data_IF_182161765157
#
_entry.id   IF_182161765157
#
_cell.length_a   1.000
_cell.length_b   1.000
_cell.length_c   1.000
_cell.angle_alpha   90.00
_cell.angle_beta   90.00
_cell.angle_gamma   90.00
#
_symmetry.space_group_name_H-M   'P 1'
#
loop_
_entity.id
_entity.type
_entity.pdbx_description
1 polymer ?
#
# COMPACT_ATOMS: atom_id res chain seq x y z
N UNK A 1 5.57 -21.27 4.72
CA UNK A 1 6.57 -21.37 3.67
C UNK A 1 6.84 -19.55 3.21
N UNK A 2 8.47 -19.74 3.43
CA UNK A 2 8.89 -18.77 2.98
C UNK A 2 9.23 -18.39 1.74
N UNK A 3 9.22 -17.38 0.84
CA UNK A 3 9.44 -17.24 -0.32
C UNK A 3 10.74 -17.68 -1.09
N UNK A 4 11.88 -17.02 0.52
CA UNK A 4 13.06 -17.26 -0.20
C UNK A 4 14.02 -18.69 -0.06
N UNK A 5 13.29 -19.53 0.12
CA UNK A 5 13.31 -21.19 0.17
C UNK A 5 14.31 -21.48 1.70
N UNK A 6 14.34 -20.63 2.63
CA UNK A 6 14.66 -20.92 3.89
C UNK A 6 14.57 -21.25 5.09
N UNK A 7 13.35 -21.88 4.13
CA UNK A 7 12.47 -22.67 5.39
C UNK A 7 13.22 -24.41 5.76
N UNK A 8 13.67 -24.64 4.96
CA UNK A 8 14.64 -25.89 5.51
C UNK A 8 15.78 -25.69 6.79
N UNK A 9 16.24 -24.25 6.29
CA UNK A 9 17.18 -23.65 7.08
C UNK A 9 16.54 -23.35 9.08
N UNK A 10 15.39 -22.47 8.76
CA UNK A 10 14.51 -22.61 9.97
C UNK A 10 14.59 -23.62 10.52
N UNK A 11 13.73 -24.85 10.13
CA UNK A 11 13.93 -26.21 10.29
C UNK A 11 15.00 -27.00 10.94
N UNK A 12 15.70 -26.87 10.19
CA UNK A 12 17.62 -27.51 10.69
C UNK A 12 17.21 -26.87 12.07
N UNK A 13 17.25 -25.57 12.65
CA UNK A 13 17.48 -25.05 13.97
C UNK A 13 16.49 -24.79 14.61
N UNK A 14 15.42 -24.79 14.35
CA UNK A 14 14.49 -24.46 15.03
C UNK A 14 13.66 -26.28 15.38
N UNK A 15 13.84 -26.92 14.93
CA UNK A 15 12.72 -28.23 14.65
C UNK A 15 11.71 -28.20 13.56
N UNK A 16 10.92 -29.65 13.60
CA UNK A 16 9.88 -28.96 13.25
C UNK A 16 8.49 -28.44 13.55
N UNK A 17 7.40 -28.33 12.39
CA UNK A 17 6.31 -27.20 13.11
C UNK A 17 5.81 -28.29 14.08
N UNK A 18 5.38 -28.29 15.05
CA UNK A 18 4.86 -29.07 16.46
C UNK A 18 3.49 -28.51 16.43
N UNK A 19 2.92 -27.31 16.16
CA UNK A 19 1.52 -26.76 16.24
C UNK A 19 1.32 -25.76 14.73
N UNK A 20 0.23 -25.89 14.01
CA UNK A 20 0.16 -25.05 13.17
C UNK A 20 -1.15 -24.37 13.39
N UNK A 21 -1.33 -23.74 14.02
CA UNK A 21 -2.92 -22.76 14.20
C UNK A 21 -3.37 -21.53 13.17
N UNK A 22 -3.78 -21.58 12.26
CA UNK A 22 -4.53 -21.46 11.78
C UNK A 22 -5.47 -20.33 12.21
N UNK A 23 -5.10 -19.00 12.49
CA UNK A 23 -6.18 -17.99 13.23
C UNK A 23 -7.11 -17.49 12.13
N UNK A 24 -8.53 -17.70 12.84
CA UNK A 24 -9.33 -16.96 12.04
C UNK A 24 -8.83 -15.48 11.65
N UNK A 25 -8.53 -15.48 10.29
CA UNK A 25 -8.18 -14.42 9.61
C UNK A 25 -9.20 -13.52 9.48
N UNK A 26 -9.74 -12.36 9.99
CA UNK A 26 -10.46 -11.36 9.52
C UNK A 26 -10.32 -10.85 8.03
N UNK A 27 -11.32 -11.02 7.50
CA UNK A 27 -11.05 -11.16 5.65
C UNK A 27 -11.58 -9.11 5.44
N UNK A 28 -11.03 -8.98 5.26
CA UNK A 28 -11.13 -7.09 4.65
C UNK A 28 -12.23 -7.74 3.60
N UNK A 29 -13.22 -6.29 3.75
CA UNK A 29 -13.40 -5.92 2.29
C UNK A 29 -12.37 -5.22 1.44
N UNK A 30 -12.58 -5.96 0.47
CA UNK A 30 -11.73 -5.56 -0.78
C UNK A 30 -12.69 -4.73 -1.73
N UNK A 31 -11.95 -3.49 -2.47
CA UNK A 31 -12.76 -2.59 -3.22
C UNK A 31 -11.28 -2.14 -4.53
N UNK A 32 -12.11 -2.54 -5.79
CA UNK A 32 -11.69 -1.98 -6.68
C UNK A 32 -12.23 -0.86 -7.54
N UNK A 33 -11.29 0.24 -7.36
CA UNK A 33 -11.46 1.60 -8.06
C UNK A 33 -10.38 1.68 -9.51
N UNK A 34 -11.08 1.31 -10.37
CA UNK A 34 -11.29 1.57 -11.74
C UNK A 34 -10.95 3.06 -12.34
N UNK A 35 -9.69 3.78 -12.49
CA UNK A 35 -9.51 5.16 -12.86
C UNK A 35 -9.64 5.35 -13.91
N UNK A 36 -9.92 4.51 -15.45
CA UNK A 36 -10.32 4.62 -16.81
C UNK A 36 -9.75 5.76 -17.07
N UNK A 37 -8.17 5.94 -16.46
CA UNK A 37 -6.75 6.42 -16.89
C UNK A 37 -5.64 5.21 -18.09
N UNK A 38 -5.89 5.37 -18.94
CA UNK A 38 -4.90 4.78 -19.63
C UNK A 38 -3.60 5.34 -19.54
N UNK A 39 -2.42 4.66 -19.12
CA UNK A 39 -0.99 5.41 -19.00
C UNK A 39 -0.41 5.50 -20.55
N UNK A 40 -0.12 6.58 -20.71
CA UNK A 40 0.13 7.10 -22.34
C UNK A 40 1.57 5.54 -22.64
N UNK A 41 0.96 5.19 -24.02
CA UNK A 41 1.38 3.60 -24.66
C UNK A 41 2.71 3.80 -24.86
N UNK A 42 3.46 5.36 -25.40
CA UNK A 42 4.57 5.24 -26.12
C UNK A 42 6.19 5.68 -25.70
N UNK A 43 5.80 5.03 -24.27
CA UNK A 43 7.30 4.77 -23.77
C UNK A 43 7.93 3.79 -22.53
N UNK A 44 6.61 3.20 -22.65
CA UNK A 44 6.85 1.81 -22.01
C UNK A 44 7.36 0.81 -22.07
N UNK A 45 7.94 0.42 -23.22
CA UNK A 45 8.75 -0.81 -24.45
C UNK A 45 10.30 0.09 -24.55
N UNK A 46 10.91 -0.95 -23.49
CA UNK A 46 12.15 -1.17 -23.99
C UNK A 46 12.68 -2.60 -24.55
N UNK A 47 12.96 -2.26 -25.91
CA UNK A 47 13.38 -3.62 -26.73
C UNK A 47 12.01 -4.50 -26.19
N UNK A 48 11.19 -4.34 -26.97
CA UNK A 48 9.69 -4.96 -27.12
C UNK A 48 9.53 -5.33 -26.10
N UNK A 49 10.35 -5.22 -24.66
CA UNK A 49 9.42 -5.52 -23.46
C UNK A 49 9.10 -4.58 -22.88
N UNK A 50 8.06 -4.92 -21.88
CA UNK A 50 7.40 -4.20 -21.10
C UNK A 50 8.08 -3.46 -19.85
N UNK A 51 8.30 -1.68 -19.38
CA UNK A 51 9.29 -1.53 -19.05
C UNK A 51 8.26 -0.72 -17.38
N UNK A 52 8.29 -2.01 -16.45
CA UNK A 52 7.11 -2.06 -15.73
C UNK A 52 8.19 -0.69 -14.68
N UNK A 53 8.95 -0.37 -14.13
CA UNK A 53 9.13 0.36 -13.58
C UNK A 53 8.73 1.87 -13.97
N UNK A 54 9.10 2.13 -15.20
CA UNK A 54 9.15 3.58 -15.84
C UNK A 54 7.33 3.40 -16.00
N UNK A 55 6.60 2.65 -16.55
CA UNK A 55 4.91 2.53 -16.58
C UNK A 55 4.35 3.20 -14.96
N UNK A 56 4.95 2.29 -13.82
CA UNK A 56 4.18 2.78 -12.92
C UNK A 56 5.16 4.25 -12.32
N UNK A 57 6.38 4.44 -12.73
CA UNK A 57 6.92 5.80 -12.64
C UNK A 57 6.24 7.39 -13.09
N UNK A 58 5.18 6.34 -14.28
CA UNK A 58 4.73 7.61 -15.00
C UNK A 58 2.91 7.33 -14.45
N UNK A 59 2.45 6.77 -14.00
CA UNK A 59 1.15 6.58 -13.28
C UNK A 59 1.09 7.46 -12.05
N UNK A 60 2.26 7.43 -11.57
CA UNK A 60 2.65 8.31 -9.85
C UNK A 60 2.89 9.69 -10.61
N UNK A 61 2.96 10.11 -11.82
CA UNK A 61 3.33 11.19 -11.90
C UNK A 61 1.68 12.03 -12.39
N UNK A 62 0.91 10.89 -13.05
CA UNK A 62 -0.36 11.07 -13.57
C UNK A 62 -0.90 12.57 -12.69
N UNK A 63 -1.63 13.89 -12.93
CA UNK A 63 -2.22 14.24 -11.79
C UNK A 63 -3.80 14.08 -11.52
N UNK A 64 -4.42 13.85 -12.62
CA UNK A 64 -5.95 13.42 -12.58
C UNK A 64 -5.99 12.21 -12.07
N UNK A 65 -5.11 10.99 -11.95
CA UNK A 65 -4.88 9.85 -10.98
C UNK A 65 -4.51 10.09 -9.83
N UNK A 66 -3.90 11.27 -9.61
CA UNK A 66 -3.50 11.50 -8.19
C UNK A 66 -4.81 12.32 -7.22
N UNK A 67 -5.58 12.94 -8.47
CA UNK A 67 -6.62 13.88 -7.53
C UNK A 67 -7.85 12.52 -7.76
N UNK A 68 -8.15 11.43 -8.30
CA UNK A 68 -9.20 10.79 -7.65
C UNK A 68 -8.37 9.72 -6.70
N UNK A 69 -7.44 9.64 -6.21
CA UNK A 69 -6.63 8.61 -5.07
C UNK A 69 -7.17 10.12 -4.17
N UNK A 70 -6.63 11.18 -4.27
CA UNK A 70 -7.01 11.65 -2.88
C UNK A 70 -8.18 12.46 -2.87
N UNK A 71 -9.85 11.97 -3.80
CA UNK A 71 -10.58 12.30 -3.74
C UNK A 71 -11.21 10.81 -2.46
N UNK A 72 -11.07 9.42 -3.02
CA UNK A 72 -10.85 8.59 -2.07
C UNK A 72 -10.24 8.16 -0.65
N UNK A 73 -8.98 9.28 -0.74
CA UNK A 73 -9.02 9.32 0.60
C UNK A 73 -9.88 10.08 1.37
N UNK A 74 -10.20 11.63 0.92
CA UNK A 74 -11.21 12.66 1.66
C UNK A 74 -12.35 11.72 1.67
N UNK A 75 -13.32 10.98 1.22
CA UNK A 75 -14.12 10.09 1.85
C UNK A 75 -14.27 9.31 2.93
N UNK A 76 -13.04 8.31 2.84
CA UNK A 76 -12.89 7.94 3.59
C UNK A 76 -12.55 8.09 5.00
N UNK A 77 -11.41 9.85 5.01
CA UNK A 77 -11.63 10.46 6.18
C UNK A 77 -12.46 11.28 6.24
N UNK A 78 -13.39 11.34 6.14
CA UNK A 78 -15.01 11.95 6.54
C UNK A 78 -15.32 10.66 7.21
N UNK A 79 -15.55 9.66 6.72
CA UNK A 79 -15.92 7.82 7.86
C UNK A 79 -14.98 7.66 8.70
N UNK A 80 -14.49 8.85 9.33
CA UNK A 80 -13.37 8.46 10.57
C UNK A 80 -12.54 7.75 10.46
N UNK A 81 -12.00 6.85 9.09
CA UNK A 81 -11.26 6.11 9.26
C UNK A 81 -9.70 6.63 9.33
N UNK A 82 -8.94 5.36 9.88
CA UNK A 82 -7.69 5.55 9.59
C UNK A 82 -6.74 4.77 8.45
N UNK A 83 -6.47 5.36 8.00
CA UNK A 83 -6.23 5.62 6.06
C UNK A 83 -4.62 5.29 6.10
N UNK A 84 -3.97 3.99 5.57
CA UNK A 84 -2.28 4.06 4.72
C UNK A 84 -2.60 3.88 3.71
N UNK A 85 -1.75 4.33 2.86
CA UNK A 85 -1.54 4.57 1.60
C UNK A 85 -0.35 3.93 0.70
N UNK A 86 -0.50 3.17 0.34
CA UNK A 86 0.43 2.49 -0.23
C UNK A 86 1.30 2.63 -1.41
N UNK A 87 2.44 2.97 -1.69
CA UNK A 87 2.86 3.42 -3.23
C UNK A 87 4.40 3.02 -3.36
N UNK A 88 5.03 2.49 -4.62
CA UNK A 88 5.97 1.83 -4.93
C UNK A 88 6.92 3.43 -4.71
N UNK A 89 6.58 4.83 -5.15
CA UNK A 89 7.68 5.25 -5.07
C UNK A 89 7.68 6.86 -3.97
N UNK A 90 8.80 7.16 -3.41
CA UNK A 90 8.81 8.41 -2.31
C UNK A 90 8.19 9.12 -2.60
N UNK A 91 8.55 10.20 -4.02
CA UNK A 91 7.61 11.16 -4.32
C UNK A 91 6.48 11.30 -4.82
N UNK A 92 5.67 9.81 -4.71
CA UNK A 92 4.57 9.87 -5.01
C UNK A 92 3.53 10.22 -3.95
N UNK A 93 4.16 9.52 -2.51
CA UNK A 93 4.21 9.70 -1.12
C UNK A 93 3.71 11.10 -0.78
N UNK A 94 5.07 11.85 -1.24
CA UNK A 94 5.16 13.67 -1.14
C UNK A 94 4.18 14.07 -1.62
N UNK A 95 3.82 13.81 -3.22
CA UNK A 95 2.82 14.54 -3.83
C UNK A 95 1.17 14.12 -3.78
N UNK A 96 1.01 12.80 -3.17
CA UNK A 96 -0.17 12.84 -2.51
C UNK A 96 -0.72 13.14 -1.53
N UNK A 97 0.52 13.98 -0.32
CA UNK A 97 0.35 14.51 0.67
C UNK A 97 -0.14 15.83 0.42
N UNK A 98 0.62 16.36 -0.29
CA UNK A 98 0.52 17.55 -0.79
C UNK A 98 -1.06 18.22 -1.66
N UNK A 99 -1.31 17.62 -2.11
CA UNK A 99 -2.62 17.51 -2.86
C UNK A 99 -3.85 17.26 -2.22
N UNK A 100 -3.60 16.09 -0.76
CA UNK A 100 -4.39 16.42 0.40
C UNK A 100 -4.50 17.74 0.82
N UNK A 101 -4.05 17.93 1.07
CA UNK A 101 -3.59 19.39 1.90
C UNK A 101 -3.71 19.50 3.51
N UNK A 102 -3.48 20.22 3.89
CA UNK A 102 -2.88 20.77 5.35
C UNK A 102 -3.78 20.43 6.46
N UNK A 103 -5.50 20.29 5.87
CA UNK A 103 -6.44 20.55 6.33
C UNK A 103 -6.98 19.09 7.24
N UNK A 104 -5.86 18.23 6.76
CA UNK A 104 -6.16 16.84 7.29
C UNK A 104 -4.89 16.32 7.35
N UNK A 105 -5.29 15.37 8.87
CA UNK A 105 -4.12 14.73 9.86
C UNK A 105 -3.33 14.30 8.95
N UNK A 106 -2.48 14.20 8.43
CA UNK A 106 -1.69 13.26 7.33
C UNK A 106 -0.10 13.26 8.21
N UNK A 107 0.44 12.15 7.87
CA UNK A 107 2.10 11.63 7.89
C UNK A 107 2.39 11.04 6.67
N UNK A 108 4.01 11.22 6.37
CA UNK A 108 4.63 10.46 6.20
C UNK A 108 5.15 9.14 6.47
N UNK A 109 6.04 8.52 6.00
CA UNK A 109 5.99 6.86 6.18
C UNK A 109 7.48 6.63 5.22
N UNK A 110 8.07 7.15 5.10
CA UNK A 110 9.49 6.62 3.91
C UNK A 110 10.79 5.95 4.68
N UNK A 111 11.30 5.09 4.00
CA UNK A 111 12.83 5.27 4.68
C UNK A 111 13.86 6.16 4.74
N UNK A 112 14.86 6.25 5.14
CA UNK A 112 15.67 7.77 5.55
C UNK A 112 15.12 8.51 6.61
N UNK A 113 13.82 8.67 7.40
CA UNK A 113 13.66 9.46 8.49
C UNK A 113 14.41 9.08 9.62
N UNK A 114 14.25 10.07 10.59
CA UNK A 114 14.39 9.70 12.18
C UNK A 114 13.51 9.22 12.17
N UNK A 115 13.83 8.40 13.81
CA UNK A 115 12.60 7.47 14.25
C UNK A 115 11.36 8.80 15.20
N UNK A 116 12.06 9.71 15.50
CA UNK A 116 10.79 10.73 15.92
C UNK A 116 10.34 11.04 15.28
N UNK A 117 10.82 11.49 13.57
CA UNK A 117 9.21 11.79 12.71
C UNK A 117 8.27 10.36 11.95
N UNK A 118 8.91 9.39 12.02
CA UNK A 118 7.88 8.32 11.77
C UNK A 118 7.02 8.08 13.21
N UNK A 119 7.37 8.00 14.48
CA UNK A 119 6.69 7.93 15.64
C UNK A 119 5.49 9.26 15.37
N UNK A 120 5.89 10.47 15.22
CA UNK A 120 5.36 11.75 15.04
C UNK A 120 3.91 11.24 13.68
N UNK A 121 4.62 10.25 12.67
CA UNK A 121 3.28 10.05 11.24
C UNK A 121 2.79 9.34 12.13
N UNK A 122 2.77 8.61 12.64
CA UNK A 122 2.13 7.20 13.38
C UNK A 122 0.96 7.91 13.90
N UNK A 123 1.00 9.16 14.85
CA UNK A 123 -0.10 9.32 15.21
C UNK A 123 -1.59 10.04 14.58
N UNK A 124 -0.63 10.32 12.99
CA UNK A 124 -1.62 10.72 12.00
C UNK A 124 -2.68 9.80 11.80
N UNK A 125 -4.12 10.45 11.08
CA UNK A 125 -4.95 9.56 10.18
C UNK A 125 -4.45 8.97 8.96
N UNK A 126 -4.30 9.77 8.11
CA UNK A 126 -3.46 9.27 6.90
C UNK A 126 -2.18 8.74 7.05
N UNK A 127 -1.55 8.18 6.67
CA UNK A 127 -0.48 8.10 6.69
C UNK A 127 0.11 7.31 5.44
N UNK A 128 0.93 8.27 4.01
CA UNK A 128 1.56 8.00 3.20
C UNK A 128 3.07 7.32 3.20
N UNK A 129 3.01 5.76 2.50
CA UNK A 129 4.65 4.95 3.23
C UNK A 129 4.40 4.34 1.75
N UNK A 130 5.91 3.89 1.76
CA UNK A 130 6.21 2.94 0.25
C UNK A 130 5.76 1.61 0.85
N UNK A 131 5.76 0.69 -0.11
CA UNK A 131 5.79 -1.03 0.10
C UNK A 131 6.88 -1.50 0.99
N UNK A 132 7.89 -0.80 0.66
CA UNK A 132 9.50 -1.30 1.12
C UNK A 132 9.12 -1.09 2.59
N UNK A 133 8.91 -0.04 3.08
CA UNK A 133 8.82 0.33 5.03
C UNK A 133 7.57 -0.70 5.02
N UNK A 134 6.24 -0.28 4.45
CA UNK A 134 5.40 -1.54 4.89
C UNK A 134 5.61 -2.62 5.19
N UNK A 135 6.49 -3.34 4.51
CA UNK A 135 7.19 -4.94 4.53
C UNK A 135 8.26 -5.32 6.00
N UNK A 136 8.81 -3.89 6.00
CA UNK A 136 10.18 -4.09 7.05
C UNK A 136 10.00 -4.03 8.50
N UNK A 137 8.31 -4.14 8.76
CA UNK A 137 8.12 -3.86 10.27
C UNK A 137 7.55 -2.45 10.70
N UNK A 138 6.62 -2.48 9.83
CA UNK A 138 5.44 -1.04 9.82
C UNK A 138 4.23 -1.56 11.12
N UNK A 139 4.33 -0.80 11.93
CA UNK A 139 3.24 -1.57 13.05
C UNK A 139 2.44 -0.70 13.49
N UNK A 140 0.79 -0.24 12.67
CA UNK A 140 -0.09 0.64 13.62
C UNK A 140 -1.64 -0.06 13.52
N UNK A 141 -1.74 -0.45 14.92
CA UNK A 141 -2.81 -1.71 15.30
C UNK A 141 -4.12 -0.74 15.05
N UNK A 142 -4.17 0.85 14.94
CA UNK A 142 -5.47 1.01 14.45
C UNK A 142 -5.76 1.40 13.40
N UNK A 143 -4.89 1.12 12.60
CA UNK A 143 -5.36 0.95 10.97
C UNK A 143 -6.62 0.26 10.63
N UNK A 144 -7.41 0.63 9.70
CA UNK A 144 -8.89 0.16 9.18
C UNK A 144 -8.82 0.02 7.71
N UNK A 145 -7.80 1.10 7.15
CA UNK A 145 -8.12 1.24 6.00
C UNK A 145 -6.88 1.68 4.99
N UNK A 146 -6.66 0.45 3.86
CA UNK A 146 -5.79 0.37 3.14
C UNK A 146 -5.81 0.72 1.62
N UNK A 147 -5.11 1.58 1.18
CA UNK A 147 -5.01 2.30 -0.52
C UNK A 147 -3.89 1.82 -0.75
N UNK A 148 -3.87 1.18 -2.46
CA UNK A 148 -2.67 0.48 -2.83
C UNK A 148 -3.10 1.08 -4.38
N UNK A 149 -2.28 2.41 -4.23
CA UNK A 149 -1.64 3.67 -4.59
C UNK A 149 -1.21 3.30 -5.95
N UNK A 150 -0.52 2.36 -5.73
CA UNK A 150 0.33 1.84 -7.61
C UNK A 150 0.58 0.54 -7.78
N UNK A 151 0.68 0.01 -8.75
CA UNK A 151 0.79 -1.29 -8.77
C UNK A 151 1.88 -2.49 -8.54
N UNK A 152 1.04 -3.07 -7.31
CA UNK A 152 2.01 -4.56 -6.61
C UNK A 152 1.66 -5.81 -6.49
N UNK A 153 2.51 -6.99 -7.21
CA UNK A 153 1.97 -8.25 -7.48
C UNK A 153 2.00 -8.59 -6.50
N UNK A 154 2.44 -8.70 -4.98
CA UNK A 154 2.69 -8.96 -4.04
C UNK A 154 2.21 -7.85 -2.57
N UNK A 155 1.32 -8.22 -2.26
CA UNK A 155 0.19 -7.49 -1.14
C UNK A 155 0.15 -8.00 -0.19
N UNK A 156 0.02 -9.05 0.44
CA UNK A 156 -0.29 -10.25 1.31
C UNK A 156 0.27 -9.17 2.89
N UNK A 157 1.81 -9.22 2.83
CA UNK A 157 2.27 -8.29 4.10
C UNK A 157 1.15 -7.43 4.63
N UNK A 158 0.99 -6.14 3.13
CA UNK A 158 0.77 -4.96 3.90
C UNK A 158 -0.99 -5.07 4.28
N UNK A 159 -1.69 -5.95 3.60
CA UNK A 159 -3.14 -6.18 3.94
C UNK A 159 -2.92 -6.87 5.26
N UNK A 160 -2.43 -7.62 5.81
CA UNK A 160 -1.64 -8.45 6.85
C UNK A 160 -1.44 -7.14 7.95
N UNK A 161 -1.16 -6.24 7.76
CA UNK A 161 -0.99 -5.28 8.46
C UNK A 161 -2.40 -4.16 9.09
N UNK A 162 -3.58 -4.30 8.71
CA UNK A 162 -4.36 -3.95 8.89
C UNK A 162 -5.39 -4.27 9.51
N UNK A 163 -5.05 -5.98 9.50
CA UNK A 163 -5.94 -6.97 9.69
C UNK A 163 -5.17 -7.28 11.53
N UNK A 164 -4.54 -6.81 12.05
CA UNK A 164 -3.74 -7.23 13.38
C UNK A 164 -4.76 -7.04 14.19
N UNK A 165 -5.81 -6.42 14.23
CA UNK A 165 -6.22 -6.36 15.69
C UNK A 165 -8.39 -5.91 15.14
N UNK A 166 -9.24 -6.13 16.14
CA UNK A 166 -10.49 -5.67 15.57
C UNK A 166 -10.41 -4.33 16.28
N UNK A 167 -10.89 -3.28 15.22
CA UNK A 167 -10.79 -2.20 15.11
C UNK A 167 -12.78 -1.60 14.82
N UNK A 168 -13.33 -0.45 15.22
CA UNK A 168 -14.20 -0.15 15.20
C UNK A 168 -14.90 -0.32 14.03
N UNK A 169 -14.68 0.38 12.83
CA UNK A 169 -14.49 0.16 11.34
C UNK A 169 -14.36 -1.23 11.35
N UNK A 170 -15.36 -1.85 10.22
CA UNK A 170 -14.41 -3.45 9.25
C UNK A 170 -12.94 -2.99 8.06
N UNK A 171 -12.43 -3.65 8.31
CA UNK A 171 -10.84 -3.78 7.45
C UNK A 171 -11.48 -3.83 6.03
N UNK A 172 -10.92 -2.36 5.52
CA UNK A 172 -11.12 -1.80 4.34
C UNK A 172 -9.62 -2.11 3.21
N UNK A 173 -9.71 -2.57 2.37
CA UNK A 173 -8.87 -2.59 0.99
C UNK A 173 -8.95 -2.25 -0.09
N UNK A 174 -8.53 -1.07 -0.28
CA UNK A 174 -9.10 -0.14 -2.28
C UNK A 174 -7.88 -0.66 -2.78
N UNK A 175 -7.54 -0.64 -3.80
CA UNK A 175 -7.24 -1.62 -4.94
C UNK A 175 -7.34 -0.51 -6.42
N UNK A 176 -6.15 0.42 -6.65
CA UNK A 176 -6.51 1.56 -7.53
C UNK A 176 -5.99 0.71 -8.86
N UNK A 177 -7.14 0.53 -9.78
CA UNK A 177 -6.94 -0.38 -10.67
C UNK A 177 -7.11 0.42 -11.77
N UNK A 178 -5.83 0.46 -12.69
CA UNK A 178 -5.24 1.14 -13.77
C UNK A 178 -6.16 0.24 -15.24
N UNK A 179 -6.63 1.27 -16.27
CA UNK A 179 -7.25 0.21 -17.20
C UNK A 179 -6.27 -0.26 -18.64
N UNK A 180 -4.66 0.11 -17.89
CA UNK A 180 -3.82 -1.21 -18.94
C UNK A 180 -3.61 -2.67 -18.95
N UNK A 181 -4.14 -3.03 -19.84
CA UNK A 181 -4.08 -4.58 -19.30
C UNK A 181 -3.45 -5.52 -18.67
N UNK A 182 -2.09 -5.44 -18.72
CA UNK A 182 -1.10 -5.84 -18.19
C UNK A 182 -1.50 -5.81 -16.38
N UNK A 183 -1.92 -4.40 -15.97
CA UNK A 183 -2.17 -4.52 -14.79
C UNK A 183 -3.59 -4.76 -14.38
N UNK A 184 -4.10 -5.14 -15.15
CA UNK A 184 -5.55 -5.71 -14.56
C UNK A 184 -5.60 -6.90 -14.08
N UNK A 185 -4.56 -7.48 -14.29
CA UNK A 185 -4.13 -8.77 -13.87
C UNK A 185 -3.23 -9.02 -12.79
N UNK A 186 -2.47 -8.14 -12.28
CA UNK A 186 -1.33 -8.00 -10.89
C UNK A 186 -2.26 -8.03 -9.57
#
# INVERSE_FOLDING_TARGET
TRADGLTKVIKYFMGDVIVNIKQNSICPNIYNHYTGIDPIETKTMINGKLNMPHLIGELCKSFERNLEIVKIIKEKYSQNRKILVLTDRREHCLNLQRLLGDDYSSGIYIGSMKNTALQESNTKRVIFATYYIASEGYDNPKLDTLILASPKSNVEQAVGRILRQENENEPLVIDIVDSFSVLINM
#
